data_IF_841906562039
#
_entry.id   IF_841906562039
#
_cell.length_a   1.000
_cell.length_b   1.000
_cell.length_c   1.000
_cell.angle_alpha   90.00
_cell.angle_beta   90.00
_cell.angle_gamma   90.00
#
_symmetry.space_group_name_H-M   'P 1'
#
loop_
_entity.id
_entity.type
_entity.pdbx_description
1 polymer ?
#
# COMPACT_ATOMS: atom_id res chain seq x y z
N UNK A 1 10.83 -8.14 -1.64
CA UNK A 1 9.83 -7.50 -1.38
C UNK A 1 10.36 -7.08 -0.08
N UNK A 2 11.04 -5.48 0.19
CA UNK A 2 10.69 -5.42 1.90
C UNK A 2 9.76 -5.32 2.81
N UNK A 3 9.56 -6.50 3.56
CA UNK A 3 8.55 -6.95 4.56
C UNK A 3 8.70 -5.06 5.72
N UNK A 4 6.90 -4.75 5.68
CA UNK A 4 7.53 -3.56 6.74
C UNK A 4 7.01 -4.15 8.18
N UNK A 5 6.68 -3.46 9.47
CA UNK A 5 6.90 -3.33 10.56
C UNK A 5 6.24 -4.97 11.30
N UNK A 6 4.90 -5.49 10.15
CA UNK A 6 4.23 -6.96 10.67
C UNK A 6 4.91 -8.11 9.90
N UNK A 7 6.25 -7.83 8.70
CA UNK A 7 6.60 -9.38 8.48
C UNK A 7 5.83 -9.04 7.02
N UNK A 8 4.75 -8.31 6.66
CA UNK A 8 3.77 -8.21 5.69
C UNK A 8 3.92 -7.14 4.87
N UNK A 9 3.30 -8.24 3.77
CA UNK A 9 3.43 -7.29 2.51
C UNK A 9 2.42 -6.18 2.85
N UNK A 10 2.43 -4.89 1.68
CA UNK A 10 1.11 -4.19 1.76
C UNK A 10 0.22 -4.22 1.29
N UNK A 11 0.10 -4.88 0.54
CA UNK A 11 -1.33 -6.04 -0.28
C UNK A 11 -1.58 -6.89 0.63
N UNK A 12 -2.72 -7.35 1.40
CA UNK A 12 -2.69 -9.01 2.09
C UNK A 12 -2.55 -10.11 0.68
N UNK A 13 -2.91 -10.74 1.15
CA UNK A 13 -2.79 -12.59 0.25
C UNK A 13 -4.80 -12.54 -0.09
N UNK A 14 -5.18 -12.42 1.10
CA UNK A 14 -6.93 -11.93 1.27
C UNK A 14 -7.29 -10.30 1.71
N UNK A 15 -8.23 -10.26 0.93
CA UNK A 15 -9.26 -8.90 0.98
C UNK A 15 -10.30 -8.47 2.32
N UNK A 16 -10.00 -9.53 3.17
CA UNK A 16 -11.17 -10.41 4.01
C UNK A 16 -10.52 -8.81 5.34
N UNK A 17 -11.64 -7.98 6.31
CA UNK A 17 -11.67 -7.46 7.16
C UNK A 17 -10.99 -8.74 8.50
N UNK A 18 -10.52 -8.27 9.50
CA UNK A 18 -9.76 -9.32 10.55
C UNK A 18 -9.22 -10.59 10.10
N UNK A 19 -8.93 -10.61 9.25
CA UNK A 19 -8.14 -11.39 8.49
C UNK A 19 -6.00 -11.01 9.01
N UNK A 20 -6.13 -12.39 9.46
CA UNK A 20 -4.32 -12.18 9.83
C UNK A 20 -3.30 -11.67 8.30
N UNK A 21 -3.55 -12.37 7.20
CA UNK A 21 -3.31 -12.18 6.07
C UNK A 21 -3.88 -10.48 5.41
N UNK A 22 -4.44 -9.68 5.78
CA UNK A 22 -5.21 -8.54 5.17
C UNK A 22 -4.19 -7.59 4.47
N UNK A 23 -2.82 -7.68 5.06
CA UNK A 23 -1.86 -6.83 4.51
C UNK A 23 -1.59 -5.83 5.47
N UNK A 24 -1.02 -4.90 4.92
CA UNK A 24 -0.77 -3.77 5.87
C UNK A 24 -1.66 -2.33 5.62
N UNK A 25 -2.03 -2.51 4.65
CA UNK A 25 -3.19 -1.16 3.95
C UNK A 25 -4.65 -1.49 4.68
N UNK A 26 -5.15 -2.73 4.63
CA UNK A 26 -6.17 -3.00 5.47
C UNK A 26 -6.31 -3.22 6.86
N UNK A 27 -5.19 -3.58 7.40
CA UNK A 27 -4.94 -3.64 8.78
C UNK A 27 -4.51 -2.36 9.34
N UNK A 28 -4.46 -1.12 8.45
CA UNK A 28 -3.81 0.07 8.55
C UNK A 28 -5.15 0.78 8.71
N UNK A 29 -6.34 0.39 7.79
CA UNK A 29 -7.70 1.38 7.47
C UNK A 29 -8.62 0.69 9.10
N UNK A 30 -8.61 -0.46 9.26
CA UNK A 30 -8.76 -0.87 10.83
C UNK A 30 -8.29 -0.48 12.02
N UNK A 31 -7.11 -0.05 12.03
CA UNK A 31 -6.92 0.90 12.89
C UNK A 31 -7.10 2.18 13.14
N UNK A 32 -7.22 2.70 12.13
CA UNK A 32 -8.25 3.96 11.81
C UNK A 32 -9.62 3.99 12.16
N UNK A 33 -10.13 3.20 11.98
CA UNK A 33 -11.88 3.05 11.88
C UNK A 33 -11.77 3.13 13.75
N UNK A 34 -10.99 2.86 14.45
CA UNK A 34 -11.39 2.62 15.74
C UNK A 34 -11.36 4.44 16.08
N UNK A 35 -10.85 5.32 15.31
CA UNK A 35 -11.08 6.56 15.77
C UNK A 35 -11.71 7.64 14.78
N UNK A 36 -12.30 7.03 13.72
CA UNK A 36 -13.27 7.52 12.63
C UNK A 36 -14.03 6.89 12.71
N UNK A 37 -15.51 7.47 13.50
CA UNK A 37 -16.40 6.38 12.85
C UNK A 37 -16.88 6.46 11.97
N UNK A 38 -16.87 7.56 10.52
CA UNK A 38 -17.10 7.51 9.57
C UNK A 38 -16.76 6.18 8.50
N UNK A 39 -15.22 6.38 8.81
CA UNK A 39 -14.94 4.81 8.38
C UNK A 39 -15.16 3.36 8.79
N UNK A 40 -15.50 3.21 10.15
CA UNK A 40 -15.93 2.45 11.19
C UNK A 40 -17.61 2.11 10.35
N UNK A 41 -18.09 2.95 10.27
CA UNK A 41 -19.80 2.69 9.59
C UNK A 41 -18.92 2.20 8.10
N UNK A 42 -17.91 2.84 7.41
CA UNK A 42 -17.73 1.93 5.64
C UNK A 42 -17.58 0.65 5.82
N UNK A 43 -16.64 0.48 6.83
CA UNK A 43 -15.70 -0.46 6.96
C UNK A 43 -16.83 -2.00 7.28
N UNK A 44 -17.94 -1.71 8.11
CA UNK A 44 -19.16 -2.11 8.78
C UNK A 44 -19.98 -2.87 7.52
N UNK A 45 -20.19 -1.60 6.82
CA UNK A 45 -21.20 -1.94 5.89
C UNK A 45 -21.00 -2.64 4.34
N UNK A 46 -19.23 -2.05 4.34
CA UNK A 46 -18.56 -2.88 3.02
C UNK A 46 -17.75 -3.90 3.29
N UNK A 47 -17.32 -3.93 4.26
CA UNK A 47 -15.51 -4.55 4.06
C UNK A 47 -15.32 -6.03 4.06
N UNK A 48 -16.77 -6.76 4.24
CA UNK A 48 -16.40 -8.23 3.87
C UNK A 48 -17.63 -8.35 2.47
N UNK A 49 -18.32 -8.01 2.21
CA UNK A 49 -19.60 -7.99 1.26
C UNK A 49 -19.27 -8.91 -0.21
N UNK A 50 -17.84 -9.18 -0.51
CA UNK A 50 -17.33 -9.75 -1.53
C UNK A 50 -16.93 -9.04 -2.22
N UNK A 51 -16.44 -9.53 -3.79
CA UNK A 51 -16.00 -8.93 -5.07
C UNK A 51 -17.71 -7.93 -5.71
N UNK A 52 -17.43 -7.13 -6.36
CA UNK A 52 -18.50 -6.44 -7.39
C UNK A 52 -19.03 -5.43 -6.87
N UNK A 53 -18.90 -5.26 -5.10
CA UNK A 53 -19.24 -3.78 -4.29
C UNK A 53 -18.27 -2.82 -4.14
N UNK A 54 -18.45 -1.90 -5.00
CA UNK A 54 -18.12 -0.46 -5.04
C UNK A 54 -17.11 0.14 -3.64
N UNK A 55 -16.47 -0.77 -3.06
CA UNK A 55 -15.93 -0.13 -1.44
C UNK A 55 -14.46 0.46 -1.85
N UNK A 56 -14.04 1.12 -0.64
CA UNK A 56 -13.02 1.67 -1.06
C UNK A 56 -11.90 0.95 -0.37
N UNK A 57 -12.20 -0.78 -0.57
CA UNK A 57 -11.31 -1.42 0.71
C UNK A 57 -10.88 -2.24 -1.23
N UNK A 58 -11.20 -2.03 -1.94
CA UNK A 58 -10.96 -2.83 -3.35
C UNK A 58 -9.55 -2.92 -3.12
N UNK A 59 -8.83 -4.32 -4.10
CA UNK A 59 -7.32 -4.23 -4.10
C UNK A 59 -7.36 -2.97 -5.37
N UNK A 60 -8.01 -2.37 -5.88
CA UNK A 60 -7.65 -1.63 -7.29
C UNK A 60 -7.64 0.07 -6.31
N UNK A 61 -8.24 0.27 -5.38
CA UNK A 61 -8.17 1.25 -4.58
C UNK A 61 -6.74 1.26 -3.69
N UNK A 62 -6.29 0.21 -3.30
CA UNK A 62 -5.13 -0.08 -2.94
C UNK A 62 -4.16 0.50 -3.47
N UNK A 63 -4.35 -0.07 -5.02
CA UNK A 63 -3.10 0.32 -6.13
C UNK A 63 -3.26 1.86 -6.54
N UNK A 64 -4.33 2.58 -6.68
CA UNK A 64 -4.73 3.77 -6.76
C UNK A 64 -3.82 4.49 -5.57
N UNK A 65 -3.96 4.23 -4.32
CA UNK A 65 -3.40 4.99 -3.10
C UNK A 65 -1.91 4.66 -3.12
N UNK A 66 -1.62 3.73 -3.92
CA UNK A 66 -0.20 3.56 -4.11
C UNK A 66 0.60 4.10 -4.69
N UNK A 67 0.48 4.32 -5.88
CA UNK A 67 0.24 5.59 -7.08
C UNK A 67 0.01 6.84 -7.05
N UNK A 68 -0.97 7.83 -5.85
CA UNK A 68 -1.01 8.87 -5.48
C UNK A 68 -0.15 9.21 -4.12
N UNK A 69 0.68 8.34 -3.24
CA UNK A 69 1.61 8.36 -2.41
C UNK A 69 2.89 8.42 -3.23
N UNK A 70 3.32 7.74 -4.38
CA UNK A 70 4.32 7.76 -5.59
C UNK A 70 4.54 8.59 -5.91
N UNK A 71 3.45 9.87 -6.57
CA UNK A 71 3.84 11.00 -7.35
C UNK A 71 4.10 11.94 -6.25
N UNK A 72 3.58 11.74 -4.84
CA UNK A 72 3.62 12.63 -3.91
C UNK A 72 5.44 12.67 -3.65
N UNK A 73 5.58 11.48 -3.04
CA UNK A 73 6.88 11.17 -2.80
C UNK A 73 7.95 11.37 -3.68
N UNK A 74 7.78 11.12 -5.12
CA UNK A 74 8.91 11.03 -6.44
C UNK A 74 8.65 12.96 -6.37
N UNK A 75 7.76 13.55 -6.15
CA UNK A 75 8.11 15.38 -6.43
C UNK A 75 8.66 15.53 -5.48
N UNK A 76 8.54 15.43 -4.00
CA UNK A 76 9.04 15.73 -2.88
C UNK A 76 10.57 15.64 -3.16
N UNK A 77 10.92 14.26 -4.05
CA UNK A 77 12.66 13.91 -4.26
C UNK A 77 13.22 14.83 -5.25
N UNK A 78 12.51 14.98 -6.00
CA UNK A 78 12.88 15.81 -7.34
C UNK A 78 13.26 16.97 -6.91
N UNK A 79 12.20 17.78 -6.21
CA UNK A 79 12.53 19.42 -5.16
C UNK A 79 13.86 19.53 -4.46
N UNK A 80 14.03 18.38 -4.03
CA UNK A 80 15.19 18.06 -2.97
C UNK A 80 16.25 18.05 -4.22
N UNK A 81 16.07 17.41 -4.60
CA UNK A 81 17.51 16.72 -5.92
C UNK A 81 17.39 18.40 -6.59
N UNK A 82 16.92 19.20 -6.94
CA UNK A 82 17.00 20.15 -7.12
C UNK A 82 17.62 21.47 -6.89
N UNK A 83 17.31 21.61 -5.53
CA UNK A 83 17.63 22.67 -4.64
C UNK A 83 19.20 22.07 -4.15
N UNK A 84 19.31 20.43 -4.33
CA UNK A 84 21.00 20.31 -3.89
C UNK A 84 22.14 20.99 -4.70
N UNK A 85 23.12 21.16 -4.20
CA UNK A 85 24.21 21.36 -5.30
C UNK A 85 24.88 20.75 -5.55
N UNK A 86 24.67 19.23 -4.81
CA UNK A 86 25.56 17.94 -4.98
C UNK A 86 24.58 16.71 -4.80
N UNK A 87 24.45 16.10 -6.09
CA UNK A 87 24.12 14.94 -5.73
C UNK A 87 24.62 13.73 -6.44
N UNK A 88 24.44 12.19 -6.12
CA UNK A 88 24.79 11.15 -7.08
C UNK A 88 24.01 10.24 -6.98
N UNK A 89 23.76 9.68 -8.57
CA UNK A 89 23.17 8.26 -8.89
C UNK A 89 23.88 7.55 -8.39
N UNK A 90 23.76 5.93 -7.79
CA UNK A 90 23.74 4.86 -7.95
C UNK A 90 22.93 3.57 -8.86
N UNK A 91 23.58 3.77 -9.61
CA UNK A 91 22.71 2.33 -10.42
C UNK A 91 23.23 0.99 -9.95
N UNK A 92 22.07 -0.44 -9.09
CA UNK A 92 22.60 -1.17 -8.82
C UNK A 92 21.88 -2.32 -9.90
N UNK A 93 22.18 -2.99 -10.53
CA UNK A 93 21.68 -4.28 -11.92
C UNK A 93 21.86 -5.73 -10.43
N UNK A 94 20.86 -6.19 -10.47
CA UNK A 94 20.84 -7.17 -9.53
C UNK A 94 20.00 -8.35 -10.84
N UNK A 95 20.95 -9.52 -11.37
CA UNK A 95 20.36 -10.43 -12.41
C UNK A 95 19.02 -10.73 -11.84
N UNK A 96 18.30 -11.35 -12.95
CA UNK A 96 17.04 -12.01 -12.33
C UNK A 96 17.81 -13.30 -12.56
N UNK A 97 17.83 -13.92 -11.60
CA UNK A 97 18.16 -15.31 -12.05
C UNK A 97 17.46 -16.76 -11.15
N UNK A 98 16.25 -16.49 -12.32
CA UNK A 98 15.02 -17.13 -12.30
C UNK A 98 15.43 -17.73 -13.40
N UNK A 99 16.56 -19.00 -13.28
CA UNK A 99 16.73 -20.42 -14.46
C UNK A 99 15.69 -21.66 -13.78
N UNK A 100 15.28 -22.31 -14.77
CA UNK A 100 15.52 -22.83 -15.95
C UNK A 100 14.11 -23.81 -16.25
N UNK A 101 13.36 -23.32 -18.14
CA UNK A 101 12.98 -24.95 -18.15
C UNK A 101 11.57 -25.53 -17.49
#
# INVERSE_FOLDING_TARGET
MRKGIRGLSFKGTDEKLGSRSNGLFLGSLELISQFNPFLAQHLSKYGNKGKGNGSYISPDVCDEFIESMRKLVFKQILDVVHEARYYSITLDSTPDTSHTD
#
